data_IF_361719282320
#
_entry.id   IF_361719282320
#
_cell.length_a   1.000
_cell.length_b   1.000
_cell.length_c   1.000
_cell.angle_alpha   90.00
_cell.angle_beta   90.00
_cell.angle_gamma   90.00
#
_symmetry.space_group_name_H-M   'P 1'
#
loop_
_entity.id
_entity.type
_entity.pdbx_description
1 polymer ?
#
# COMPACT_ATOMS: atom_id res chain seq x y z
N UNK A 1 -3.76 -4.38 47.53
CA UNK A 1 -4.89 -5.38 48.11
C UNK A 1 -5.77 -5.60 47.24
N UNK A 2 -6.77 -4.33 46.92
CA UNK A 2 -7.66 -3.82 46.44
C UNK A 2 -7.90 -4.46 45.04
N UNK A 3 -6.45 -4.26 44.46
CA UNK A 3 -6.26 -4.46 42.64
C UNK A 3 -5.56 -5.90 42.68
N UNK A 4 -5.06 -6.68 43.12
CA UNK A 4 -4.95 -7.95 43.27
C UNK A 4 -6.54 -8.59 43.23
N UNK A 5 -7.53 -8.11 44.08
CA UNK A 5 -8.38 -8.95 44.13
C UNK A 5 -9.37 -8.77 42.83
N UNK A 6 -9.30 -7.97 42.40
CA UNK A 6 -9.99 -7.51 40.91
C UNK A 6 -9.80 -7.86 39.86
N UNK A 7 -8.20 -8.12 39.73
CA UNK A 7 -7.75 -8.61 39.24
C UNK A 7 -8.16 -10.33 38.65
N UNK A 8 -8.04 -10.99 39.92
CA UNK A 8 -7.94 -12.15 40.10
C UNK A 8 -9.86 -12.95 39.33
N UNK A 9 -10.48 -11.85 39.76
CA UNK A 9 -12.03 -11.93 39.68
C UNK A 9 -12.46 -11.58 38.22
N UNK A 10 -11.57 -10.62 37.50
CA UNK A 10 -11.57 -10.65 36.18
C UNK A 10 -10.96 -11.76 35.53
N UNK A 11 -9.97 -12.16 35.91
CA UNK A 11 -9.51 -13.53 35.16
C UNK A 11 -10.70 -14.53 35.12
N UNK A 12 -11.04 -15.04 36.39
CA UNK A 12 -12.23 -15.58 36.41
C UNK A 12 -13.00 -16.20 35.81
N UNK A 13 -13.52 -14.89 35.62
CA UNK A 13 -14.86 -14.51 34.63
C UNK A 13 -14.43 -14.58 33.33
N UNK A 14 -13.53 -14.25 32.64
CA UNK A 14 -12.90 -14.92 31.71
C UNK A 14 -12.99 -16.01 31.48
N UNK A 15 -12.28 -17.01 32.64
CA UNK A 15 -12.60 -18.58 31.99
C UNK A 15 -13.83 -19.81 32.63
N UNK A 16 -14.66 -18.61 32.73
CA UNK A 16 -16.32 -18.95 33.22
C UNK A 16 -16.96 -19.23 31.24
N UNK A 17 -16.53 -18.01 30.79
CA UNK A 17 -17.28 -17.58 29.44
C UNK A 17 -16.71 -19.07 28.21
N UNK A 18 -18.45 -19.71 27.56
CA UNK A 18 -17.83 -21.14 27.29
C UNK A 18 -17.25 -20.25 25.54
N UNK A 19 -16.74 -21.29 25.28
CA UNK A 19 -16.40 -20.92 23.38
C UNK A 19 -17.57 -20.98 22.83
N UNK A 20 -19.04 -20.60 23.14
CA UNK A 20 -19.82 -19.85 21.89
C UNK A 20 -20.39 -18.47 22.78
N UNK A 21 -20.17 -18.45 23.99
CA UNK A 21 -20.35 -16.69 24.52
C UNK A 21 -19.02 -15.92 24.01
N UNK A 22 -17.84 -16.74 24.10
CA UNK A 22 -16.68 -15.97 23.50
C UNK A 22 -16.72 -15.63 22.03
N UNK A 23 -17.10 -16.95 21.25
CA UNK A 23 -17.48 -16.26 19.73
C UNK A 23 -18.30 -15.27 19.46
N UNK A 24 -19.49 -15.01 20.39
CA UNK A 24 -20.47 -13.91 20.64
C UNK A 24 -19.57 -12.63 20.63
N UNK A 25 -19.16 -12.29 21.51
CA UNK A 25 -18.41 -11.07 22.19
C UNK A 25 -16.96 -10.92 21.68
N UNK A 26 -15.93 -12.09 21.54
CA UNK A 26 -15.00 -11.55 20.89
C UNK A 26 -14.85 -11.39 18.97
N UNK A 27 -15.52 -12.37 18.71
CA UNK A 27 -15.47 -12.00 16.80
C UNK A 27 -15.75 -10.75 16.46
N UNK A 28 -16.95 -9.90 16.57
CA UNK A 28 -17.30 -8.47 16.41
C UNK A 28 -16.55 -8.09 16.75
N UNK A 29 -16.17 -7.64 17.70
CA UNK A 29 -14.61 -6.91 18.18
C UNK A 29 -13.29 -7.01 17.31
N UNK A 30 -13.10 -8.27 17.20
CA UNK A 30 -11.94 -8.55 16.32
C UNK A 30 -12.36 -8.00 14.80
N UNK A 31 -13.50 -8.49 14.48
CA UNK A 31 -14.01 -7.65 12.83
C UNK A 31 -14.17 -6.41 13.27
N UNK A 32 -14.43 -5.39 13.68
CA UNK A 32 -14.71 -3.82 13.84
C UNK A 32 -13.26 -3.77 14.01
N UNK A 33 -12.39 -4.00 15.01
CA UNK A 33 -10.35 -3.38 14.75
C UNK A 33 -9.88 -3.87 13.49
N UNK A 34 -10.23 -4.99 12.88
CA UNK A 34 -9.88 -5.51 12.11
C UNK A 34 -10.37 -4.55 10.58
N UNK A 35 -11.93 -4.15 10.54
CA UNK A 35 -11.98 -3.20 9.70
C UNK A 35 -11.43 -1.50 9.86
N UNK A 36 -11.44 -1.18 11.13
CA UNK A 36 -10.51 0.27 11.23
C UNK A 36 -9.43 -0.10 11.02
N UNK A 37 -8.31 -0.83 11.33
CA UNK A 37 -7.63 -1.32 10.59
C UNK A 37 -7.46 -1.50 9.03
N UNK A 38 -8.00 -1.48 8.39
CA UNK A 38 -7.67 -1.59 7.02
C UNK A 38 -8.08 0.02 6.45
N UNK A 39 -9.49 0.26 7.16
CA UNK A 39 -9.94 1.91 6.72
C UNK A 39 -8.56 2.69 6.82
N UNK A 40 -7.90 2.49 8.03
CA UNK A 40 -6.68 3.76 8.33
C UNK A 40 -5.43 3.05 7.71
N UNK A 41 -4.68 2.02 7.13
CA UNK A 41 -4.03 1.45 6.08
C UNK A 41 -4.29 1.93 4.90
N UNK A 42 -5.72 1.97 4.26
CA UNK A 42 -6.07 2.43 2.90
C UNK A 42 -5.71 3.82 2.78
N UNK A 43 -6.11 4.68 3.69
CA UNK A 43 -6.11 5.82 3.71
C UNK A 43 -4.42 6.20 4.22
N UNK A 44 -3.91 5.63 4.83
CA UNK A 44 -2.18 5.69 4.62
C UNK A 44 -1.66 5.75 3.31
N UNK A 45 -2.27 4.66 2.48
CA UNK A 45 -1.92 4.17 1.03
C UNK A 45 -2.03 5.33 0.17
N UNK A 46 -3.43 5.75 0.13
CA UNK A 46 -4.06 6.98 -0.66
C UNK A 46 -3.30 8.31 -0.41
N UNK A 47 -2.61 8.34 0.96
CA UNK A 47 -2.00 9.88 1.06
C UNK A 47 -0.64 9.63 0.77
N UNK A 48 -0.20 8.40 0.68
CA UNK A 48 1.25 7.98 0.31
C UNK A 48 1.33 7.88 -1.58
N UNK A 49 0.21 7.65 -1.82
CA UNK A 49 0.51 7.59 -3.63
C UNK A 49 0.14 9.32 -3.90
N UNK A 50 -0.57 10.18 -2.98
CA UNK A 50 -0.92 11.52 -3.60
C UNK A 50 0.59 12.14 -3.33
N UNK A 51 1.51 11.99 -1.92
CA UNK A 51 2.54 12.75 -1.90
C UNK A 51 4.06 12.33 -2.92
N UNK A 52 4.14 10.92 -3.13
CA UNK A 52 4.80 10.02 -4.00
C UNK A 52 4.24 10.60 -5.57
N UNK A 53 3.43 10.52 -5.68
CA UNK A 53 2.80 11.48 -7.13
C UNK A 53 3.57 12.78 -7.37
N UNK A 54 3.00 13.71 -6.18
CA UNK A 54 3.86 15.42 -6.45
C UNK A 54 5.33 14.80 -6.37
N UNK A 55 6.05 14.49 -5.61
CA UNK A 55 7.11 14.38 -5.61
C UNK A 55 7.58 14.23 -6.50
N UNK A 56 7.29 12.93 -7.50
CA UNK A 56 7.71 12.67 -9.28
C UNK A 56 7.17 13.81 -10.06
N UNK A 57 6.55 14.17 -9.38
CA UNK A 57 6.34 15.66 -11.07
C UNK A 57 7.70 16.41 -10.35
N UNK A 58 7.79 16.61 -9.47
CA UNK A 58 8.91 16.99 -9.13
C UNK A 58 10.35 17.25 -9.52
N UNK A 59 10.25 16.17 -9.46
CA UNK A 59 11.69 14.73 -10.20
C UNK A 59 11.98 15.36 -11.26
N UNK A 60 10.78 15.54 -12.29
CA UNK A 60 10.53 15.83 -13.95
C UNK A 60 10.11 14.20 -14.39
N UNK A 61 9.43 13.30 -13.40
CA UNK A 61 8.51 11.90 -14.17
C UNK A 61 7.88 12.40 -14.90
N UNK A 62 7.63 11.96 -15.58
CA UNK A 62 7.00 12.47 -17.13
C UNK A 62 5.25 11.88 -17.16
N UNK A 63 4.94 10.55 -15.99
CA UNK A 63 4.21 9.58 -16.32
C UNK A 63 4.20 9.04 -15.07
N UNK A 64 3.45 8.90 -14.26
CA UNK A 64 2.72 8.24 -12.80
C UNK A 64 1.27 7.07 -12.73
N UNK A 65 1.66 5.77 -13.15
CA UNK A 65 0.62 4.48 -13.01
C UNK A 65 0.77 3.65 -11.57
N UNK A 66 -0.47 4.43 -11.42
CA UNK A 66 -0.83 3.24 -9.98
C UNK A 66 -1.62 1.85 -10.88
N UNK A 67 -0.65 0.72 -9.76
CA UNK A 67 -1.18 -0.63 -10.23
C UNK A 67 -1.17 -1.11 -8.69
N UNK A 68 -2.29 -2.75 -9.13
CA UNK A 68 -1.78 -3.19 -7.25
C UNK A 68 -3.42 -3.31 -7.38
N UNK A 69 -3.48 -3.75 -6.16
CA UNK A 69 -4.78 -3.61 -5.01
C UNK A 69 -5.24 -2.09 -4.55
N UNK A 70 -4.73 -1.33 -4.95
CA UNK A 70 -5.55 0.33 -5.27
C UNK A 70 -6.08 0.33 -6.15
N UNK A 71 -6.12 -0.19 -6.85
CA UNK A 71 -6.79 0.01 -8.51
C UNK A 71 -8.21 -1.14 -8.86
N UNK A 72 -7.15 -2.64 -8.59
CA UNK A 72 -8.25 -3.61 -8.86
C UNK A 72 -9.28 -3.86 -7.96
N UNK A 73 -9.07 -3.97 -6.36
CA UNK A 73 -9.69 -4.24 -5.79
C UNK A 73 -9.46 -3.82 -4.46
N UNK A 74 -10.52 -4.52 -3.73
CA UNK A 74 -10.11 -3.78 -1.96
C UNK A 74 -8.87 -3.62 -1.18
N UNK A 75 -8.12 -2.76 -1.02
CA UNK A 75 -6.65 -2.76 -0.38
C UNK A 75 -6.75 -3.75 1.06
N UNK A 76 -6.11 -4.23 1.22
CA UNK A 76 -6.23 -5.32 2.80
C UNK A 76 -5.24 -4.35 3.92
N UNK A 77 -4.51 -5.31 4.80
CA UNK A 77 -3.83 -4.80 5.68
C UNK A 77 -2.12 -5.02 5.07
N UNK A 78 -2.01 -5.79 3.99
CA UNK A 78 -0.99 -6.20 3.66
C UNK A 78 -0.58 -5.39 2.21
N UNK A 79 -1.66 -4.64 1.84
CA UNK A 79 -1.26 -3.84 0.51
C UNK A 79 -0.18 -3.15 0.43
N UNK A 80 0.40 -2.58 -0.60
CA UNK A 80 1.29 -1.89 -0.86
C UNK A 80 1.12 -0.97 -1.72
N UNK A 81 1.82 0.03 -2.41
CA UNK A 81 1.66 0.90 -2.85
C UNK A 81 2.38 0.34 -4.57
N UNK A 82 2.19 0.27 -5.48
CA UNK A 82 2.44 -0.23 -6.82
C UNK A 82 2.46 1.04 -8.12
N UNK A 83 3.88 1.53 -8.37
CA UNK A 83 3.97 2.77 -9.23
C UNK A 83 5.08 2.17 -10.02
N UNK A 84 4.33 2.64 -11.68
CA UNK A 84 4.64 2.57 -12.43
C UNK A 84 5.31 4.00 -13.32
N UNK A 85 6.78 4.39 -13.26
CA UNK A 85 7.51 5.61 -13.14
C UNK A 85 7.82 6.00 -14.65
N UNK A 86 7.55 6.79 -15.54
CA UNK A 86 8.11 7.08 -16.57
C UNK A 86 9.17 8.19 -16.43
N UNK A 87 10.20 7.96 -16.65
CA UNK A 87 11.07 9.15 -16.62
C UNK A 87 12.05 9.07 -17.95
N UNK A 88 12.14 10.26 -18.72
CA UNK A 88 13.04 10.50 -19.46
C UNK A 88 14.53 10.96 -19.01
N UNK A 89 15.11 10.16 -18.97
CA UNK A 89 16.73 10.20 -18.26
C UNK A 89 17.65 9.31 -18.85
N UNK A 90 19.00 9.67 -18.43
CA UNK A 90 20.04 9.28 -19.34
C UNK A 90 20.77 8.22 -18.08
N UNK A 91 20.43 8.26 -17.01
CA UNK A 91 20.87 7.41 -16.17
C UNK A 91 20.39 6.06 -16.47
N UNK A 92 21.01 4.84 -15.77
CA UNK A 92 20.91 3.03 -16.29
C UNK A 92 20.29 3.05 -15.23
N UNK A 93 19.51 1.74 -15.61
CA UNK A 93 17.99 1.08 -14.91
C UNK A 93 18.46 1.22 -13.47
N UNK A 94 19.64 0.52 -12.71
CA UNK A 94 20.14 0.89 -11.38
C UNK A 94 19.82 2.18 -10.63
N UNK A 95 20.85 2.69 -11.29
CA UNK A 95 21.22 4.31 -11.16
C UNK A 95 19.73 5.29 -10.76
N UNK A 96 18.74 5.54 -11.68
CA UNK A 96 17.80 5.80 -12.19
C UNK A 96 16.70 5.26 -10.77
N UNK A 97 16.24 3.95 -10.79
CA UNK A 97 15.74 3.61 -9.55
C UNK A 97 16.29 3.69 -8.14
N UNK A 98 17.67 3.88 -7.96
CA UNK A 98 18.29 3.99 -6.66
C UNK A 98 18.06 5.70 -6.25
N UNK A 99 17.88 6.51 -7.39
CA UNK A 99 17.62 8.02 -7.50
C UNK A 99 16.39 8.14 -7.19
N UNK A 100 15.22 7.58 -7.79
CA UNK A 100 13.56 7.63 -7.52
C UNK A 100 13.97 7.14 -6.05
N UNK A 101 13.79 5.45 -5.63
CA UNK A 101 13.60 5.72 -4.16
C UNK A 101 14.69 6.34 -3.43
N UNK A 102 15.70 7.22 -3.31
CA UNK A 102 16.23 8.39 -2.39
C UNK A 102 15.90 9.32 -2.69
N UNK A 103 15.18 10.25 -3.57
CA UNK A 103 14.34 11.29 -3.79
C UNK A 103 12.75 10.80 -3.23
N UNK A 104 12.22 9.87 -3.88
CA UNK A 104 10.78 10.16 -3.06
C UNK A 104 10.63 9.52 -1.53
N UNK A 105 11.50 8.79 -1.18
CA UNK A 105 11.92 7.99 0.18
C UNK A 105 10.20 7.10 0.46
N UNK A 106 9.98 6.75 0.39
CA UNK A 106 8.60 5.74 0.35
C UNK A 106 8.16 5.62 1.79
N UNK A 107 7.25 6.13 2.38
CA UNK A 107 6.95 5.95 3.94
C UNK A 107 6.23 4.62 4.50
N UNK A 108 5.52 4.06 3.31
CA UNK A 108 4.80 2.68 3.16
C UNK A 108 5.69 2.02 2.45
N UNK A 109 5.19 0.98 2.40
CA UNK A 109 5.74 -0.16 1.72
C UNK A 109 5.17 0.08 -0.37
N UNK A 110 6.48 0.48 -0.80
CA UNK A 110 6.05 1.03 -2.42
C UNK A 110 6.83 -0.58 -3.18
N UNK A 111 6.33 -0.44 -4.39
CA UNK A 111 7.22 -0.89 -5.35
C UNK A 111 7.21 -0.21 -6.69
N UNK A 112 8.39 0.61 -6.81
CA UNK A 112 8.72 1.74 -7.55
C UNK A 112 9.33 1.15 -8.84
N UNK A 113 8.71 1.28 -10.37
CA UNK A 113 9.04 0.33 -11.53
C UNK A 113 9.52 1.92 -12.50
N UNK A 114 10.83 2.08 -12.96
CA UNK A 114 11.19 3.18 -13.18
C UNK A 114 11.51 2.66 -14.57
N UNK A 115 10.66 3.62 -15.73
CA UNK A 115 11.18 3.11 -16.89
C UNK A 115 11.37 3.85 -17.78
N UNK A 116 11.88 4.18 -18.87
CA UNK A 116 12.26 5.40 -19.94
C UNK A 116 10.98 5.24 -20.85
N UNK A 117 11.01 6.27 -21.32
CA UNK A 117 9.94 6.24 -22.45
C UNK A 117 9.87 5.26 -23.62
N UNK A 118 11.61 5.19 -23.82
CA UNK A 118 12.04 4.20 -25.17
C UNK A 118 11.71 2.79 -24.55
N UNK A 119 11.87 2.37 -23.30
CA UNK A 119 11.93 1.28 -22.86
C UNK A 119 10.39 0.95 -22.62
N UNK A 120 9.73 1.54 -22.08
CA UNK A 120 7.97 1.41 -22.49
C UNK A 120 7.66 1.07 -23.55
N UNK A 121 7.95 1.56 -25.12
CA UNK A 121 7.70 1.25 -26.05
C UNK A 121 8.35 -0.02 -26.74
N UNK A 122 9.34 -0.19 -26.40
CA UNK A 122 9.98 -1.87 -26.45
C UNK A 122 9.84 -2.89 -25.50
N UNK A 123 9.28 -2.63 -24.52
CA UNK A 123 8.46 -3.73 -23.42
C UNK A 123 7.14 -3.42 -23.52
N UNK A 124 6.48 -2.88 -24.48
CA UNK A 124 4.87 -3.05 -24.17
C UNK A 124 4.35 -4.58 -24.34
N UNK A 125 4.80 -5.01 -25.14
CA UNK A 125 4.38 -6.71 -25.62
C UNK A 125 4.72 -7.20 -24.18
N UNK A 126 5.24 -7.22 -23.33
CA UNK A 126 5.32 -7.92 -21.99
C UNK A 126 4.30 -7.64 -21.12
N UNK A 127 3.92 -9.37 -20.85
CA UNK A 127 2.77 -8.90 -19.40
C UNK A 127 2.23 -8.19 -18.83
N UNK A 128 3.57 -7.66 -17.75
CA UNK A 128 3.39 -6.65 -16.86
C UNK A 128 3.36 -5.37 -17.73
N UNK A 129 3.82 -4.66 -18.73
CA UNK A 129 4.02 -3.63 -19.10
C UNK A 129 2.23 -3.68 -20.07
N UNK A 130 2.23 -4.33 -20.42
CA UNK A 130 0.74 -4.47 -21.25
C UNK A 130 -0.21 -4.26 -20.01
N UNK A 131 -0.58 -5.19 -19.34
CA UNK A 131 -1.52 -5.00 -18.23
C UNK A 131 -1.53 -4.03 -17.35
N UNK A 132 -0.35 -2.90 -16.80
CA UNK A 132 -0.08 -1.43 -16.32
C UNK A 132 -0.66 -0.31 -17.40
N UNK A 133 -0.53 -0.50 -18.46
CA UNK A 133 -1.26 0.61 -19.74
C UNK A 133 -2.83 -0.07 -19.96
N UNK A 134 -3.41 -1.23 -19.55
CA UNK A 134 -4.67 -1.27 -20.05
C UNK A 134 -5.51 -1.56 -18.74
N UNK A 135 -5.11 -1.65 -17.58
CA UNK A 135 -5.65 -2.30 -16.18
C UNK A 135 -4.99 -0.74 -15.31
N UNK A 136 -3.89 -0.02 -15.35
CA UNK A 136 -3.46 0.76 -14.69
C UNK A 136 -4.29 2.35 -14.39
N UNK A 137 -4.36 2.83 -13.22
CA UNK A 137 -4.64 4.10 -13.56
C UNK A 137 -3.92 5.23 -13.09
N UNK A 138 -3.71 5.81 -14.71
CA UNK A 138 -2.87 7.19 -14.81
C UNK A 138 -3.09 8.35 -14.06
N UNK A 139 -1.81 8.77 -12.83
CA UNK A 139 -2.65 9.86 -11.66
C UNK A 139 -1.97 10.96 -12.28
N UNK A 140 -0.98 11.05 -13.56
CA UNK A 140 -0.34 12.11 -13.47
C UNK A 140 0.45 11.72 -14.97
N UNK A 141 0.44 12.52 -15.79
CA UNK A 141 0.77 12.44 -17.32
C UNK A 141 1.21 13.94 -17.59
N UNK A 142 2.69 14.14 -18.25
CA UNK A 142 3.07 15.66 -18.29
C UNK A 142 2.54 16.12 -20.29
#
# INVERSE_FOLDING_TARGET
MVEYALSTFTLRRASILDATQAQQYYIPRLQDVLRQRREAHCKALWEEVERLTQMAMVLGIQRVILLGSLVWGKPGLTSDVDLVLIWDTPLGFLERTAEVYRRLLPQVAADLFVYTPDELIRMAHTPFIRRALAEGRVLYAA
#
